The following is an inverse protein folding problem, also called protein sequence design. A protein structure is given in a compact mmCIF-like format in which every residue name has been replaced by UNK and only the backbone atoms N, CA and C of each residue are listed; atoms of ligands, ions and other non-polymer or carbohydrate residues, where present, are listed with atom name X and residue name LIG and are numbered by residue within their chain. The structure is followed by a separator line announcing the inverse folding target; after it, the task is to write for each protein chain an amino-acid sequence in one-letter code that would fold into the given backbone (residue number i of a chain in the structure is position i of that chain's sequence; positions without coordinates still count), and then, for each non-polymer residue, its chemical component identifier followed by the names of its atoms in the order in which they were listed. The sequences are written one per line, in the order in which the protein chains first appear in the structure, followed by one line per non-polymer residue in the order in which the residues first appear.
data_IF_078555430259
#
_entry.id   IF_078555430259
#
_cell.length_a   1.000
_cell.length_b   1.000
_cell.length_c   1.000
_cell.angle_alpha   90.00
_cell.angle_beta   90.00
_cell.angle_gamma   90.00
#
_symmetry.space_group_name_H-M   'P 1'
#
loop_
_entity.id
_entity.type
_entity.pdbx_description
1 polymer ?
#
# COMPACT_ATOMS: atom_id res chain seq x y z
N UNK A 1 12.79 -8.29 0.77
CA UNK A 1 12.75 -9.83 0.83
C UNK A 1 11.92 -10.42 -0.25
N UNK A 2 12.07 -11.80 -0.39
CA UNK A 2 11.00 -11.98 -1.35
C UNK A 2 9.74 -13.32 -1.18
N UNK A 3 9.29 -13.33 -2.09
CA UNK A 3 8.14 -14.34 -1.47
C UNK A 3 8.91 -15.33 -1.38
N UNK A 4 10.07 -16.82 -2.10
CA UNK A 4 10.81 -17.19 -1.65
C UNK A 4 11.83 -17.21 -0.58
N UNK A 5 11.80 -16.27 0.31
CA UNK A 5 12.56 -16.16 1.73
C UNK A 5 11.66 -15.84 2.25
N UNK A 6 10.35 -15.33 2.50
CA UNK A 6 9.06 -15.04 3.44
C UNK A 6 8.54 -16.77 3.25
N UNK A 7 8.18 -17.48 2.33
CA UNK A 7 8.17 -18.84 2.50
C UNK A 7 9.04 -19.69 3.01
N UNK A 8 10.26 -19.27 2.72
CA UNK A 8 11.34 -19.89 3.67
C UNK A 8 11.28 -19.89 5.19
N UNK A 9 11.18 -18.82 5.05
CA UNK A 9 10.69 -17.63 7.15
C UNK A 9 9.59 -18.75 7.48
N UNK A 10 8.85 -18.59 7.34
CA UNK A 10 7.58 -19.72 7.41
C UNK A 10 7.78 -20.80 7.52
N UNK A 11 8.48 -21.50 6.57
CA UNK A 11 9.06 -22.71 7.16
C UNK A 11 9.69 -22.98 7.97
N UNK A 12 10.73 -22.15 8.07
CA UNK A 12 11.26 -22.37 9.13
C UNK A 12 11.27 -21.84 10.50
N UNK A 13 10.02 -20.72 10.76
CA UNK A 13 9.65 -19.92 12.01
C UNK A 13 8.23 -20.77 12.16
N UNK A 14 7.60 -20.87 11.16
CA UNK A 14 6.59 -21.05 11.32
C UNK A 14 5.32 -19.87 11.56
N UNK A 15 4.55 -20.31 12.93
CA UNK A 15 3.95 -19.31 13.52
C UNK A 15 4.41 -17.61 14.21
N UNK A 16 5.86 -18.25 14.14
CA UNK A 16 6.65 -17.10 14.89
C UNK A 16 6.29 -15.90 13.41
N UNK A 17 6.17 -16.41 12.37
CA UNK A 17 6.80 -15.66 11.69
C UNK A 17 4.82 -14.42 10.97
N UNK A 18 5.31 -13.08 11.34
CA UNK A 18 3.87 -11.98 10.77
C UNK A 18 3.12 -12.63 9.79
N UNK A 19 2.22 -12.94 9.71
CA UNK A 19 0.89 -13.00 8.48
C UNK A 19 1.55 -11.63 7.48
N UNK A 20 1.39 -12.07 6.28
CA UNK A 20 2.44 -11.50 5.43
C UNK A 20 1.49 -10.13 5.17
N UNK A 21 0.27 -9.61 5.15
CA UNK A 21 -0.37 -8.80 5.60
C UNK A 21 -0.02 -8.06 6.76
N UNK A 22 0.63 -8.51 7.96
CA UNK A 22 1.38 -7.55 8.89
C UNK A 22 2.68 -7.27 8.49
N UNK A 23 3.61 -7.82 7.36
CA UNK A 23 4.55 -7.17 7.29
C UNK A 23 4.65 -5.28 7.39
N UNK A 24 5.23 -4.79 8.18
CA UNK A 24 5.29 -3.32 8.18
C UNK A 24 5.42 -2.59 7.17
N UNK A 25 5.40 -1.54 6.35
CA UNK A 25 5.66 -0.33 5.57
C UNK A 25 7.37 -0.38 6.02
N UNK A 26 8.10 -0.22 5.10
CA UNK A 26 9.46 -0.16 4.54
C UNK A 26 9.49 1.50 5.23
N UNK A 27 10.47 1.38 6.63
CA UNK A 27 11.04 2.74 7.03
C UNK A 27 10.74 4.18 5.72
N UNK A 28 11.67 3.82 4.34
CA UNK A 28 11.51 4.85 3.92
C UNK A 28 9.91 5.10 3.47
N UNK A 29 9.34 4.15 3.27
CA UNK A 29 7.66 4.10 2.29
C UNK A 29 6.97 5.30 3.38
N UNK A 30 7.23 5.46 5.14
CA UNK A 30 6.07 5.82 5.90
C UNK A 30 6.06 7.22 5.59
N UNK A 31 6.76 7.77 5.07
CA UNK A 31 7.07 9.51 5.27
C UNK A 31 5.75 9.63 3.79
N UNK A 32 5.50 8.74 3.00
CA UNK A 32 5.26 8.77 1.31
C UNK A 32 3.63 8.47 1.85
N UNK A 33 3.27 7.69 2.98
CA UNK A 33 2.03 7.28 3.32
C UNK A 33 1.38 8.28 4.15
N UNK A 34 2.20 9.08 4.60
CA UNK A 34 1.59 10.27 5.69
C UNK A 34 0.95 11.49 4.99
N UNK A 35 2.32 11.24 3.59
CA UNK A 35 1.72 11.85 2.40
C UNK A 35 0.34 12.36 1.84
N UNK A 36 0.40 10.47 1.92
CA UNK A 36 -0.99 10.29 0.74
C UNK A 36 -2.21 10.79 1.90
N UNK A 37 -2.02 10.35 3.12
CA UNK A 37 -3.26 10.60 4.01
C UNK A 37 -3.72 11.91 4.37
N UNK A 38 -3.00 12.95 4.27
CA UNK A 38 -2.97 14.33 4.61
C UNK A 38 -3.72 14.26 2.84
N UNK A 39 -2.82 14.02 1.67
CA UNK A 39 -3.57 14.51 0.52
C UNK A 39 -4.89 14.27 0.52
N UNK A 40 -5.33 12.86 0.94
CA UNK A 40 -6.74 12.70 0.79
C UNK A 40 -7.73 13.26 1.82
N UNK A 41 -7.17 14.06 2.57
CA UNK A 41 -7.68 14.26 3.57
C UNK A 41 -8.06 15.99 3.12
N UNK A 42 -7.38 16.57 2.84
CA UNK A 42 -6.94 17.99 1.95
C UNK A 42 -7.92 18.18 0.80
N UNK A 43 -8.03 16.91 0.26
CA UNK A 43 -8.45 16.79 -1.02
C UNK A 43 -10.05 16.17 -0.70
N UNK A 44 -10.36 15.77 0.27
CA UNK A 44 -11.73 15.61 0.59
C UNK A 44 -11.96 14.11 -0.05
N UNK A 45 -11.07 13.07 -0.52
CA UNK A 45 -10.96 11.94 -1.08
C UNK A 45 -11.33 10.95 0.05
N UNK A 46 -10.83 11.33 1.50
CA UNK A 46 -11.85 10.47 2.17
C UNK A 46 -12.83 10.18 3.03
N UNK A 47 -13.75 10.91 2.35
CA UNK A 47 -15.27 10.58 2.80
C UNK A 47 -15.50 10.10 1.52
N UNK A 48 -15.08 10.10 0.22
CA UNK A 48 -15.56 8.89 -0.96
C UNK A 48 -14.71 7.67 -1.29
N UNK A 49 -13.43 7.51 -0.18
CA UNK A 49 -12.55 6.34 0.03
C UNK A 49 -12.01 5.63 1.32
N UNK A 50 -12.31 4.90 1.54
CA UNK A 50 -11.77 4.71 2.78
C UNK A 50 -10.69 3.52 2.60
N UNK A 51 -9.31 3.93 2.74
CA UNK A 51 -8.23 2.81 3.04
C UNK A 51 -8.18 2.04 3.92
N UNK A 52 -9.10 0.66 3.75
CA UNK A 52 -8.57 -0.31 4.99
C UNK A 52 -7.81 -0.71 5.30
N UNK A 53 -6.23 -0.23 4.09
CA UNK A 53 -5.04 -1.36 4.44
C UNK A 53 -4.12 -0.96 3.64
N UNK A 54 -2.77 -0.86 3.98
CA UNK A 54 -1.52 -1.08 3.37
C UNK A 54 -0.60 -1.81 3.40
N UNK A 55 -0.60 -2.52 2.34
CA UNK A 55 0.41 -3.82 2.52
C UNK A 55 1.52 -3.69 1.56
N UNK A 56 3.00 -3.99 2.44
CA UNK A 56 4.05 -3.76 1.99
C UNK A 56 4.28 -5.41 1.65
N UNK A 57 4.94 -5.57 0.26
CA UNK A 57 5.01 -7.11 0.21
C UNK A 57 6.47 -7.11 0.11
N UNK A 58 7.16 -8.27 0.25
CA UNK A 58 8.54 -8.47 0.53
C UNK A 58 9.34 -8.12 -0.37
N UNK A 59 9.16 -7.83 -2.10
CA UNK A 59 9.38 -7.41 -3.42
C UNK A 59 9.40 -5.83 -3.33
N UNK A 60 9.02 -5.31 -2.11
CA UNK A 60 8.51 -3.73 -2.07
C UNK A 60 7.79 -3.35 -2.50
N UNK A 61 6.57 -4.44 -3.12
CA UNK A 61 5.59 -3.74 -3.89
C UNK A 61 4.36 -3.24 -2.70
N UNK A 62 4.10 -2.08 -2.99
CA UNK A 62 2.87 -1.79 -1.93
C UNK A 62 1.74 -1.45 -2.45
N UNK A 63 0.47 -2.38 -1.77
CA UNK A 63 -0.71 -2.54 -2.07
C UNK A 63 -1.93 -1.58 -1.40
N UNK A 64 -2.93 -0.91 -1.98
CA UNK A 64 -3.60 0.14 -1.10
C UNK A 64 -4.54 -0.82 -1.22
N UNK A 65 -5.21 -1.43 -0.35
CA UNK A 65 -6.57 -1.87 -0.16
C UNK A 65 -7.57 -0.85 0.42
N UNK A 66 -8.63 -0.91 -0.24
CA UNK A 66 -9.98 0.73 -0.35
C UNK A 66 -11.15 0.04 -0.44
N UNK A 67 -12.23 0.59 0.36
CA UNK A 67 -13.63 0.42 -0.07
C UNK A 67 -14.02 2.09 -0.39
N UNK A 68 -14.82 1.72 -1.32
CA UNK A 68 -15.61 3.20 -1.68
C UNK A 68 -16.87 3.42 -0.40
N UNK A 69 -17.12 4.47 -0.40
CA UNK A 69 -18.35 4.94 0.73
C UNK A 69 -19.41 5.20 0.01
N UNK A 70 -20.52 4.68 0.76
CA UNK A 70 -21.95 4.95 -0.10
C UNK A 70 -22.22 6.17 -0.49
N UNK A 71 -21.44 7.11 -0.36
CA UNK A 71 -21.22 8.48 -1.36
C UNK A 71 -20.64 8.61 -2.44
N UNK A 72 -20.36 7.10 -2.48
CA UNK A 72 -19.48 7.19 -4.57
C UNK A 72 -20.42 5.72 -5.45
N UNK A 73 -20.79 6.00 -6.24
CA UNK A 73 -21.18 4.77 -7.12
C UNK A 73 -19.73 4.16 -7.49
N UNK A 74 -19.83 3.09 -7.37
CA UNK A 74 -18.84 2.24 -7.84
C UNK A 74 -17.98 2.34 -9.53
N UNK A 75 -18.92 2.24 -10.30
CA UNK A 75 -19.33 2.20 -11.63
C UNK A 75 -19.47 3.70 -11.94
N UNK A 76 -19.12 4.79 -10.94
CA UNK A 76 -18.86 5.91 -11.40
C UNK A 76 -17.81 6.43 -11.98
N UNK A 77 -17.56 7.56 -12.99
CA UNK A 77 -16.28 7.95 -13.56
C UNK A 77 -15.30 8.49 -12.05
N UNK A 78 -16.21 8.75 -11.30
CA UNK A 78 -15.29 9.47 -10.14
C UNK A 78 -14.57 8.31 -9.57
N UNK A 79 -15.59 7.52 -9.29
CA UNK A 79 -14.57 5.94 -8.61
C UNK A 79 -13.39 5.85 -9.84
N UNK A 80 -13.81 5.69 -10.74
CA UNK A 80 -12.62 5.27 -11.83
C UNK A 80 -11.54 6.39 -11.64
N UNK A 81 -11.33 7.42 -11.20
CA UNK A 81 -10.66 8.37 -10.97
C UNK A 81 -9.92 8.42 -10.01
N UNK A 82 -10.30 7.75 -9.21
CA UNK A 82 -10.08 7.36 -7.73
C UNK A 82 -8.86 5.78 -7.58
N UNK A 83 -9.88 5.20 -8.49
CA UNK A 83 -9.39 3.58 -8.86
C UNK A 83 -7.18 4.03 -9.46
N UNK A 84 -7.65 4.70 -10.20
CA UNK A 84 -6.20 5.27 -11.40
C UNK A 84 -5.36 6.03 -10.10
N UNK A 85 -6.16 7.18 -9.37
CA UNK A 85 -5.00 7.40 -8.60
C UNK A 85 -4.22 6.82 -7.26
N UNK A 86 -4.85 5.79 -6.82
CA UNK A 86 -4.26 5.04 -6.05
C UNK A 86 -3.66 4.30 -6.40
N UNK A 87 -3.46 3.89 -7.67
CA UNK A 87 -3.16 2.86 -8.65
C UNK A 87 -1.39 3.72 -8.63
N UNK A 88 -1.53 4.70 -8.76
CA UNK A 88 -0.32 5.93 -9.13
C UNK A 88 0.00 6.11 -7.58
N UNK A 89 -0.19 6.13 -6.59
CA UNK A 89 0.34 5.74 -5.31
C UNK A 89 1.10 4.53 -5.18
N UNK A 90 0.62 3.58 -5.27
CA UNK A 90 1.13 1.93 -5.10
C UNK A 90 2.38 2.03 -6.16
N UNK A 91 2.47 2.57 -7.54
CA UNK A 91 3.42 2.83 -8.41
C UNK A 91 4.27 3.78 -7.51
N UNK A 92 4.38 4.24 -6.72
CA UNK A 92 5.22 5.63 -6.29
C UNK A 92 5.92 4.90 -5.34
N UNK A 93 4.94 4.08 -4.09
CA UNK A 93 5.90 3.31 -3.02
C UNK A 93 6.99 2.29 -3.78
N UNK A 94 6.30 1.57 -4.81
CA UNK A 94 7.29 0.54 -5.50
C UNK A 94 8.17 1.57 -5.57
N UNK A 95 8.38 2.58 -6.63
CA UNK A 95 9.82 3.36 -7.18
C UNK A 95 10.60 4.04 -5.61
N UNK A 96 9.87 4.58 -5.02
CA UNK A 96 10.58 5.23 -3.15
C UNK A 96 11.70 3.58 -2.77
N UNK A 97 11.36 2.57 -2.60
CA UNK A 97 11.77 1.63 -2.23
C UNK A 97 13.21 0.82 -3.33
N UNK A 98 12.67 0.76 -4.60
CA UNK A 98 13.44 0.58 -5.44
C UNK A 98 15.00 1.67 -5.86
N UNK A 99 14.73 3.20 -5.45
CA UNK A 99 14.97 4.05 -4.92
C UNK A 99 16.40 3.67 -3.84
N UNK A 100 15.85 3.67 -2.88
CA UNK A 100 16.75 3.04 -1.49
C UNK A 100 17.45 1.79 -2.08
N UNK A 101 16.95 0.51 -2.56
CA UNK A 101 17.79 -0.50 -2.34
C UNK A 101 19.02 -0.42 -3.61
N UNK A 102 18.58 0.96 -4.50
CA UNK A 102 19.50 0.84 -5.93
C UNK A 102 20.94 1.87 -5.17
N UNK A 103 20.68 2.37 -4.28
CA UNK A 103 21.78 3.22 -3.70
C UNK A 103 23.03 2.45 -2.40
N UNK A 104 22.75 0.99 -2.33
CA UNK A 104 23.32 0.09 -1.57
C UNK A 104 24.07 -0.71 -2.74
#
# INVERSE_FOLDING_TARGET
MTDDEYDYLVACHGHAVPARDRLRLHDCQIPAVDSLLRVMREEGIDKEVRVVGIIATACGRTRIDKEFTDSLDPRSAAALCHEITLARFEQRFQEIFEEETADD
#
